data_IF_640522753816
#
_entry.id   IF_640522753816
#
_cell.length_a   1.000
_cell.length_b   1.000
_cell.length_c   1.000
_cell.angle_alpha   90.00
_cell.angle_beta   90.00
_cell.angle_gamma   90.00
#
_symmetry.space_group_name_H-M   'P 1'
#
loop_
_entity.id
_entity.type
_entity.pdbx_description
1 polymer ?
#
# COMPACT_ATOMS: atom_id res chain seq x y z
N UNK A 1 7.27 35.61 -6.06
CA UNK A 1 6.37 34.18 -5.99
C UNK A 1 5.46 33.63 -6.69
N UNK A 2 6.19 32.87 -7.92
CA UNK A 2 5.08 32.22 -9.04
C UNK A 2 4.37 31.60 -7.77
N UNK A 3 3.14 31.50 -7.47
CA UNK A 3 2.03 30.43 -7.26
C UNK A 3 2.05 29.38 -8.37
N UNK A 4 1.68 28.37 -7.76
CA UNK A 4 1.42 27.40 -9.11
C UNK A 4 0.61 27.80 -9.89
N UNK A 5 0.49 27.78 -10.90
CA UNK A 5 -0.71 28.66 -12.11
C UNK A 5 -2.25 27.59 -11.58
N UNK A 6 -2.90 28.49 -11.03
CA UNK A 6 -4.49 28.10 -10.63
C UNK A 6 -5.06 27.14 -12.19
N UNK A 7 -5.19 25.71 -11.76
CA UNK A 7 -5.72 25.00 -12.58
C UNK A 7 -7.24 25.33 -13.39
N UNK A 8 -7.62 25.62 -14.29
CA UNK A 8 -9.14 26.13 -14.39
C UNK A 8 -9.39 24.68 -14.45
N UNK A 9 -11.31 25.10 -14.32
CA UNK A 9 -12.06 24.32 -14.02
C UNK A 9 -12.20 23.40 -15.35
N UNK A 10 -12.30 24.06 -16.57
CA UNK A 10 -11.89 23.72 -18.45
C UNK A 10 -10.62 22.64 -18.21
N UNK A 11 -9.46 23.18 -17.91
CA UNK A 11 -8.59 22.42 -17.85
C UNK A 11 -8.60 20.79 -17.18
N UNK A 12 -9.15 20.83 -16.34
CA UNK A 12 -9.91 19.68 -15.42
C UNK A 12 -10.50 18.73 -16.39
N UNK A 13 -11.50 19.43 -17.04
CA UNK A 13 -12.70 18.53 -17.83
C UNK A 13 -11.89 17.89 -18.78
N UNK A 14 -10.63 18.48 -19.60
CA UNK A 14 -9.90 18.42 -20.35
C UNK A 14 -9.06 17.08 -20.27
N UNK A 15 -8.48 16.90 -18.92
CA UNK A 15 -7.94 16.13 -18.33
C UNK A 15 -8.63 14.86 -17.57
N UNK A 16 -9.96 15.13 -17.41
CA UNK A 16 -10.94 13.92 -17.34
C UNK A 16 -11.34 13.01 -18.44
N UNK A 17 -10.96 13.37 -19.87
CA UNK A 17 -11.15 12.63 -21.00
C UNK A 17 -9.77 11.98 -21.21
N UNK A 18 -9.07 11.68 -20.56
CA UNK A 18 -8.21 10.53 -20.45
C UNK A 18 -8.69 9.32 -19.73
N UNK A 19 -9.65 9.89 -19.22
CA UNK A 19 -10.43 8.13 -18.50
C UNK A 19 -10.97 7.86 -20.27
N UNK A 20 -11.68 8.26 -20.55
CA UNK A 20 -12.31 7.94 -22.40
C UNK A 20 -11.33 6.60 -22.80
N UNK A 21 -9.82 7.26 -22.70
CA UNK A 21 -9.16 6.02 -23.42
C UNK A 21 -9.39 5.00 -22.71
N UNK A 22 -9.33 5.06 -21.39
CA UNK A 22 -8.77 3.56 -20.56
C UNK A 22 -10.25 2.62 -20.70
N UNK A 23 -11.02 3.91 -20.89
CA UNK A 23 -12.79 2.66 -21.12
C UNK A 23 -12.79 2.25 -22.65
N UNK A 24 -12.14 3.05 -23.74
CA UNK A 24 -12.10 2.10 -25.18
C UNK A 24 -11.43 1.62 -25.03
N UNK A 25 -10.38 0.97 -24.82
CA UNK A 25 -9.65 0.04 -24.52
C UNK A 25 -10.51 -1.53 -23.66
N UNK A 26 -11.15 -0.88 -22.17
CA UNK A 26 -11.90 -1.69 -21.84
C UNK A 26 -12.80 -2.23 -22.62
N UNK A 27 -13.51 -1.85 -23.51
CA UNK A 27 -14.54 -1.96 -23.93
C UNK A 27 -14.08 -3.15 -25.05
N UNK A 28 -13.06 -2.46 -25.89
CA UNK A 28 -12.46 -2.52 -26.87
C UNK A 28 -11.78 -4.41 -26.65
N UNK A 29 -11.13 -4.21 -25.72
CA UNK A 29 -10.64 -5.90 -25.21
C UNK A 29 -11.74 -6.59 -24.48
N UNK A 30 -12.76 -6.27 -24.37
CA UNK A 30 -13.73 -7.01 -22.93
C UNK A 30 -13.46 -7.28 -22.02
N UNK A 31 -12.65 -6.11 -21.70
CA UNK A 31 -11.78 -6.38 -20.28
C UNK A 31 -13.19 -6.30 -18.93
N UNK A 32 -14.30 -6.20 -18.74
CA UNK A 32 -15.54 -5.86 -18.10
C UNK A 32 -15.28 -4.86 -16.96
N UNK A 33 -14.12 -4.15 -17.43
CA UNK A 33 -13.02 -2.98 -16.25
C UNK A 33 -13.97 -1.49 -16.43
N UNK A 34 -15.12 -1.12 -17.25
CA UNK A 34 -15.53 0.26 -17.09
C UNK A 34 -16.74 0.38 -16.03
N UNK A 35 -17.10 -0.26 -15.29
CA UNK A 35 -17.89 0.11 -14.43
C UNK A 35 -17.00 0.52 -13.18
N UNK A 36 -15.92 -0.65 -12.87
CA UNK A 36 -15.04 -0.33 -12.18
C UNK A 36 -13.95 1.12 -12.38
N UNK A 37 -13.53 1.36 -13.71
CA UNK A 37 -13.22 2.60 -13.77
C UNK A 37 -13.66 3.90 -13.08
N UNK A 38 -14.97 3.61 -14.05
CA UNK A 38 -15.96 4.79 -13.55
C UNK A 38 -15.89 5.04 -12.24
N UNK A 39 -16.51 3.98 -11.27
CA UNK A 39 -16.60 4.57 -9.93
C UNK A 39 -15.18 4.92 -9.02
N UNK A 40 -13.74 4.15 -9.64
CA UNK A 40 -12.95 4.49 -8.99
C UNK A 40 -12.74 6.16 -9.20
N UNK A 41 -13.41 6.59 -10.39
CA UNK A 41 -12.58 8.05 -11.35
C UNK A 41 -13.73 8.91 -10.30
N UNK A 42 -14.58 9.07 -10.02
CA UNK A 42 -15.90 9.55 -9.10
C UNK A 42 -15.27 9.68 -7.63
N UNK A 43 -15.16 8.43 -7.18
CA UNK A 43 -14.57 8.30 -5.72
C UNK A 43 -13.24 9.10 -5.74
N UNK A 44 -11.99 8.87 -6.52
CA UNK A 44 -11.37 9.54 -6.38
C UNK A 44 -11.49 10.96 -5.95
N UNK A 45 -12.55 11.66 -7.16
CA UNK A 45 -12.80 13.27 -7.56
C UNK A 45 -13.08 13.20 -6.16
N UNK A 46 -14.42 12.75 -5.40
CA UNK A 46 -15.48 12.87 -4.21
C UNK A 46 -14.49 12.86 -2.88
N UNK A 47 -13.21 11.98 -3.19
CA UNK A 47 -12.29 11.79 -1.68
C UNK A 47 -11.58 12.43 -1.80
N UNK A 48 -10.57 13.21 -2.78
CA UNK A 48 -9.70 14.39 -2.88
C UNK A 48 -10.41 15.59 -2.27
N UNK A 49 -11.49 15.76 -2.63
CA UNK A 49 -12.51 17.09 -2.55
C UNK A 49 -12.64 16.73 -1.19
N UNK A 50 -13.28 16.03 -0.25
CA UNK A 50 -13.32 15.53 0.94
C UNK A 50 -12.45 15.83 1.63
N UNK A 51 -11.52 15.42 1.24
CA UNK A 51 -9.94 15.02 2.11
C UNK A 51 -9.37 16.91 1.91
N UNK A 52 -9.41 17.29 1.03
CA UNK A 52 -8.74 18.92 0.91
C UNK A 52 -9.74 19.73 2.00
N UNK A 53 -10.93 19.46 1.85
CA UNK A 53 -11.85 20.42 3.37
C UNK A 53 -11.36 20.29 4.75
N UNK A 54 -11.26 18.39 4.59
CA UNK A 54 -11.01 18.02 6.22
C UNK A 54 -9.37 18.36 6.28
N UNK A 55 -8.68 18.27 5.91
CA UNK A 55 -7.63 18.79 6.49
C UNK A 55 -7.09 19.65 6.32
N UNK A 56 -7.84 21.32 5.51
CA UNK A 56 -7.67 22.36 6.18
C UNK A 56 -8.51 22.83 7.76
N UNK A 57 -9.23 21.76 7.77
CA UNK A 57 -9.69 21.70 9.35
C UNK A 57 -9.16 21.59 10.25
N UNK A 58 -8.53 20.15 9.93
CA UNK A 58 -7.52 19.61 10.90
C UNK A 58 -6.14 20.12 11.20
N UNK A 59 -5.53 20.80 9.77
CA UNK A 59 -4.30 21.49 10.22
C UNK A 59 -3.99 22.61 11.23
N UNK A 60 -5.87 23.09 11.45
CA UNK A 60 -6.14 24.31 12.19
C UNK A 60 -6.00 23.62 13.84
N UNK A 61 -6.15 22.55 13.62
CA UNK A 61 -6.34 21.81 14.91
C UNK A 61 -5.41 20.91 15.24
N UNK A 62 -3.86 21.75 16.22
CA UNK A 62 -2.76 20.15 16.51
C UNK A 62 -2.51 19.91 18.00
N UNK A 63 -3.73 19.02 17.65
CA UNK A 63 -3.98 18.02 18.82
C UNK A 63 -3.53 16.52 18.21
N UNK A 64 -2.32 16.30 18.95
CA UNK A 64 -1.62 15.11 18.87
C UNK A 64 -2.75 13.70 19.33
N UNK A 65 -3.63 13.99 20.30
CA UNK A 65 -5.01 12.94 20.10
C UNK A 65 -5.35 12.22 18.85
N UNK A 66 -5.90 14.03 18.12
CA UNK A 66 -7.07 13.49 16.97
C UNK A 66 -6.04 13.17 15.94
N UNK A 67 -4.92 13.47 15.73
CA UNK A 67 -3.91 13.06 15.18
C UNK A 67 -3.51 11.30 14.71
N UNK A 68 -3.12 10.79 16.31
CA UNK A 68 -3.25 9.51 16.54
C UNK A 68 -4.63 8.23 15.78
N UNK A 69 -6.06 9.44 16.54
CA UNK A 69 -7.12 8.36 16.16
C UNK A 69 -7.53 8.45 14.56
N UNK A 70 -7.03 9.75 13.78
CA UNK A 70 -7.00 9.67 12.06
C UNK A 70 -6.07 8.81 11.31
N UNK A 71 -5.20 8.47 12.30
CA UNK A 71 -4.12 7.41 11.65
C UNK A 71 -4.52 5.92 11.55
N UNK A 72 -5.45 5.69 13.44
CA UNK A 72 -6.09 4.51 13.56
C UNK A 72 -7.02 4.19 12.69
N UNK A 73 -7.41 5.13 12.37
CA UNK A 73 -8.91 5.43 11.30
C UNK A 73 -8.29 5.04 9.31
N UNK A 74 -7.61 5.65 9.59
CA UNK A 74 -6.94 4.70 8.35
C UNK A 74 -6.00 3.87 8.43
N UNK A 75 -5.65 3.22 9.21
CA UNK A 75 -5.06 2.24 9.33
C UNK A 75 -6.38 1.31 9.44
N UNK A 76 -7.30 1.22 9.97
CA UNK A 76 -8.67 0.11 9.80
C UNK A 76 -9.25 -0.15 8.42
N UNK A 77 -9.02 1.63 8.16
CA UNK A 77 -9.76 1.10 6.61
C UNK A 77 -8.87 0.75 5.58
N UNK A 78 -7.79 0.74 5.25
CA UNK A 78 -6.79 0.23 4.68
C UNK A 78 -6.64 -1.41 4.72
N UNK A 79 -6.75 -2.30 6.34
CA UNK A 79 -6.90 -3.11 6.77
C UNK A 79 -8.22 -3.96 5.70
N UNK A 80 -9.29 -3.40 5.97
CA UNK A 80 -10.50 -3.80 5.01
C UNK A 80 -9.88 -3.80 3.26
N UNK A 81 -9.55 -2.64 3.12
CA UNK A 81 -9.35 -3.10 1.42
C UNK A 81 -8.10 -3.62 0.94
N UNK A 82 -7.09 -4.38 2.16
CA UNK A 82 -6.45 -5.44 2.26
C UNK A 82 -6.91 -6.73 2.20
N UNK A 83 -7.69 -6.91 3.11
CA UNK A 83 -8.79 -8.07 3.13
C UNK A 83 -9.31 -8.17 2.55
N UNK A 84 -9.96 -7.42 1.43
CA UNK A 84 -10.78 -7.21 0.38
C UNK A 84 -10.03 -8.17 -1.15
N UNK A 85 -8.46 -7.76 -1.25
CA UNK A 85 -8.14 -8.50 -2.47
C UNK A 85 -7.39 -9.67 -2.00
N UNK A 86 -7.73 -10.42 -0.45
CA UNK A 86 -7.02 -11.74 -0.65
C UNK A 86 -8.37 -12.35 -0.41
N UNK A 87 -9.48 -12.47 -1.29
CA UNK A 87 -10.95 -13.26 -0.66
C UNK A 87 -9.98 -14.84 -0.99
N UNK A 88 -10.47 -15.33 0.05
CA UNK A 88 -10.19 -17.15 0.82
C UNK A 88 -9.60 -17.03 1.34
N UNK A 89 -8.46 -16.01 2.04
CA UNK A 89 -7.78 -16.16 3.31
C UNK A 89 -9.04 -15.51 4.88
N UNK A 90 -8.97 -16.68 5.46
CA UNK A 90 -9.57 -16.13 6.44
C UNK A 90 -8.92 -15.21 7.52
N UNK A 91 -9.53 -14.57 8.26
CA UNK A 91 -9.07 -13.68 8.96
C UNK A 91 -8.15 -12.64 8.45
N UNK A 92 -8.44 -12.40 7.28
CA UNK A 92 -7.01 -11.31 6.43
C UNK A 92 -7.72 -9.76 6.79
N UNK A 93 -8.73 -9.66 7.66
CA UNK A 93 -8.53 -8.17 8.39
C UNK A 93 -7.75 -7.99 9.49
N UNK A 94 -7.63 -9.10 9.73
CA UNK A 94 -6.68 -9.03 11.02
C UNK A 94 -5.28 -9.00 10.93
N UNK A 95 -5.14 -10.22 10.15
CA UNK A 95 -4.18 -9.81 9.67
C UNK A 95 -3.28 -8.75 8.90
N UNK A 96 -3.59 -8.15 8.34
CA UNK A 96 -3.79 -6.72 7.38
C UNK A 96 -3.73 -5.86 8.88
N UNK A 97 -4.44 -6.12 9.66
CA UNK A 97 -4.44 -4.64 10.46
C UNK A 97 -2.83 -4.91 11.28
N UNK A 98 -1.96 -5.74 11.85
CA UNK A 98 -1.24 -6.34 12.19
C UNK A 98 -0.04 -5.99 11.40
N UNK A 99 -0.02 -6.07 10.41
CA UNK A 99 0.79 -5.76 9.11
C UNK A 99 0.88 -4.40 9.09
N UNK A 100 -0.19 -3.75 8.43
CA UNK A 100 -0.26 -2.06 8.78
C UNK A 100 0.32 -1.68 9.73
N UNK A 101 -0.34 -1.89 10.69
CA UNK A 101 -0.39 -1.13 11.83
C UNK A 101 1.57 -1.42 12.63
N UNK A 102 2.25 -2.37 12.35
CA UNK A 102 3.41 -2.55 12.57
C UNK A 102 4.28 -2.21 11.94
N UNK A 103 4.04 -1.99 10.32
CA UNK A 103 4.90 -1.46 9.41
C UNK A 103 4.97 0.09 9.54
N UNK A 104 3.42 0.67 10.38
CA UNK A 104 3.57 2.11 10.23
C UNK A 104 4.56 2.49 11.73
N UNK A 105 3.55 2.09 12.47
CA UNK A 105 4.66 2.44 14.01
C UNK A 105 5.96 1.91 13.49
N UNK A 106 6.45 1.16 13.60
CA UNK A 106 8.08 0.66 13.62
C UNK A 106 8.64 2.13 12.32
N UNK A 107 8.09 2.63 11.11
CA UNK A 107 8.43 3.17 9.96
C UNK A 107 8.48 5.11 11.03
N UNK A 108 6.85 4.91 11.75
CA UNK A 108 7.01 6.31 11.73
C UNK A 108 8.35 6.87 13.09
N UNK A 109 8.00 5.86 14.15
CA UNK A 109 8.69 5.68 15.66
C UNK A 109 10.37 5.87 14.80
N UNK A 110 10.72 5.24 13.72
CA UNK A 110 12.38 5.64 13.27
C UNK A 110 12.26 6.96 12.99
N UNK A 111 11.28 7.63 12.17
CA UNK A 111 11.37 9.00 11.73
C UNK A 111 11.06 10.13 13.00
N UNK A 112 10.64 9.98 13.48
CA UNK A 112 10.80 10.51 15.00
C UNK A 112 11.59 10.56 16.17
N UNK A 113 12.09 9.76 16.02
CA UNK A 113 13.46 9.32 16.95
C UNK A 113 14.42 10.21 16.43
N UNK A 114 14.10 9.98 14.77
CA UNK A 114 15.36 10.76 14.23
C UNK A 114 15.69 12.16 13.90
N UNK A 115 14.18 12.69 14.24
CA UNK A 115 14.05 13.73 14.08
C UNK A 115 13.82 14.52 13.05
N UNK A 116 13.86 13.87 12.38
CA UNK A 116 12.86 14.65 10.83
C UNK A 116 11.72 14.47 10.72
N UNK A 117 11.02 13.74 11.52
CA UNK A 117 9.45 13.90 11.46
C UNK A 117 9.04 15.05 12.90
N UNK A 118 8.41 15.94 12.75
CA UNK A 118 7.31 15.93 14.38
C UNK A 118 5.83 15.08 14.02
N UNK A 119 5.43 15.08 15.19
CA UNK A 119 4.36 14.84 15.55
C UNK A 119 3.20 15.51 15.60
N UNK A 120 2.94 16.00 14.40
CA UNK A 120 1.82 17.25 14.44
C UNK A 120 1.30 16.41 12.84
N UNK A 121 -0.08 16.88 12.70
CA UNK A 121 -0.90 16.57 11.51
C UNK A 121 -0.75 16.97 10.38
N UNK A 122 -0.06 18.26 10.23
CA UNK A 122 0.58 18.15 8.69
C UNK A 122 1.70 17.74 8.15
N UNK A 123 2.14 16.98 9.24
CA UNK A 123 3.58 15.82 8.60
C UNK A 123 3.12 14.36 9.19
N UNK A 124 2.74 14.14 10.22
CA UNK A 124 1.86 12.62 10.06
C UNK A 124 1.21 12.30 9.26
N UNK A 125 -0.07 12.81 9.02
CA UNK A 125 -1.25 12.41 7.88
C UNK A 125 -0.78 12.02 6.34
N UNK A 126 0.14 13.44 6.06
CA UNK A 126 0.24 12.37 4.73
C UNK A 126 1.11 11.68 4.78
N UNK A 127 2.42 11.81 5.37
CA UNK A 127 3.52 10.74 5.58
C UNK A 127 3.30 8.94 5.60
N UNK A 128 2.04 9.12 6.62
CA UNK A 128 1.20 8.07 7.24
C UNK A 128 0.24 7.55 6.12
N UNK A 129 -0.04 7.99 5.53
CA UNK A 129 -1.00 8.18 4.00
C UNK A 129 -0.23 7.50 2.97
N UNK A 130 1.10 7.76 3.12
CA UNK A 130 2.41 6.96 1.73
C UNK A 130 2.48 5.92 2.30
N UNK A 131 2.77 5.37 3.86
CA UNK A 131 2.99 4.69 4.63
C UNK A 131 2.12 3.08 3.91
N UNK A 132 0.94 3.83 4.50
CA UNK A 132 -0.45 2.68 4.85
C UNK A 132 -1.11 2.23 3.28
N UNK A 133 -0.98 2.99 2.20
CA UNK A 133 -1.43 3.05 0.60
C UNK A 133 -0.72 2.05 0.27
N UNK A 134 0.93 2.33 -0.04
CA UNK A 134 1.82 1.16 -0.38
C UNK A 134 1.79 -0.37 0.48
N UNK A 135 1.12 -0.19 2.15
CA UNK A 135 1.25 -1.19 2.57
C UNK A 135 -0.11 -2.48 2.06
N UNK A 136 -1.48 -1.33 1.89
CA UNK A 136 -2.13 -1.99 0.84
C UNK A 136 -1.79 -2.86 -0.45
N UNK A 137 -0.85 -2.40 -0.75
CA UNK A 137 -0.07 -2.62 -2.15
C UNK A 137 0.27 -4.16 -2.03
N UNK A 138 1.44 -3.71 -1.22
CA UNK A 138 2.56 -5.01 -1.24
C UNK A 138 1.56 -6.38 -0.16
N UNK A 139 1.18 -6.20 0.43
CA UNK A 139 -0.13 -6.65 1.18
C UNK A 139 -0.86 -7.77 -0.06
N UNK A 140 -1.53 -6.75 -0.42
CA UNK A 140 -2.94 -7.30 -1.92
C UNK A 140 -2.15 -8.13 -2.23
N UNK A 141 -0.91 -8.16 -3.17
CA UNK A 141 0.24 -8.79 -4.12
C UNK A 141 0.87 -10.01 -2.96
N UNK A 142 0.76 -10.23 -1.74
CA UNK A 142 1.01 -10.83 -0.48
C UNK A 142 0.35 -12.02 -0.85
N UNK A 143 -1.16 -11.67 -0.63
CA UNK A 143 -2.31 -12.74 -0.67
C UNK A 143 -2.72 -13.10 -1.60
N UNK A 144 -2.34 -12.99 -3.08
CA UNK A 144 -2.34 -13.26 -4.21
C UNK A 144 -1.94 -14.05 -4.83
N UNK A 145 -0.32 -13.81 -4.75
CA UNK A 145 0.40 -14.83 -4.54
C UNK A 145 0.38 -15.82 -3.77
N UNK A 146 0.29 -15.87 -2.25
CA UNK A 146 0.41 -17.16 -1.58
C UNK A 146 -1.00 -18.13 -2.03
N UNK A 147 -2.54 -17.33 -2.25
CA UNK A 147 -3.52 -18.14 -3.07
C UNK A 147 -2.81 -19.14 -4.02
N UNK A 148 -2.18 -18.35 -5.07
CA UNK A 148 -1.70 -18.96 -6.36
C UNK A 148 -0.49 -20.32 -5.97
N UNK A 149 0.58 -20.02 -5.18
CA UNK A 149 2.07 -20.65 -5.09
C UNK A 149 1.05 -22.10 -4.06
N UNK A 150 0.31 -21.62 -3.08
CA UNK A 150 -0.50 -23.03 -2.61
C UNK A 150 -0.99 -23.86 -3.14
N UNK A 151 -1.22 -22.93 -4.24
CA UNK A 151 -2.20 -23.98 -5.35
C UNK A 151 -1.87 -25.04 -6.29
N UNK A 152 -0.72 -23.72 -7.01
CA UNK A 152 0.46 -24.83 -8.10
C UNK A 152 1.22 -25.32 -7.25
N UNK A 153 1.54 -25.60 -6.46
CA UNK A 153 2.66 -26.40 -5.76
C UNK A 153 2.00 -27.20 -4.31
N UNK A 154 0.92 -27.68 -4.41
CA UNK A 154 -0.50 -28.46 -3.26
C UNK A 154 0.50 -29.74 -3.11
N UNK A 155 1.04 -30.61 -4.57
CA UNK A 155 1.87 -31.70 -4.51
C UNK A 155 3.17 -31.53 -3.90
N UNK A 156 3.86 -30.72 -4.08
CA UNK A 156 5.06 -30.27 -3.58
C UNK A 156 4.91 -30.31 -1.81
N UNK A 157 3.82 -29.18 -1.29
CA UNK A 157 3.87 -29.16 0.12
C UNK A 157 3.70 -30.17 0.75
N UNK A 158 2.24 -30.75 0.03
CA UNK A 158 1.99 -32.17 0.39
C UNK A 158 2.89 -33.54 0.66
N UNK A 159 3.96 -33.30 -0.03
CA UNK A 159 5.01 -34.17 -0.35
C UNK A 159 6.16 -33.78 0.76
N UNK A 160 6.38 -33.16 0.97
CA UNK A 160 7.69 -32.11 2.51
C UNK A 160 6.67 -32.92 3.56
N UNK A 161 5.34 -32.87 3.75
CA UNK A 161 4.55 -33.17 4.67
C UNK A 161 4.35 -34.28 5.11
N UNK A 162 4.56 -35.34 4.34
CA UNK A 162 4.24 -36.91 4.31
C UNK A 162 5.82 -37.37 4.29
N UNK A 163 7.05 -36.98 4.00
CA UNK A 163 8.35 -36.76 4.60
C UNK A 163 8.65 -36.68 6.13
N UNK A 164 7.82 -36.11 6.86
CA UNK A 164 7.40 -35.59 7.81
C UNK A 164 8.19 -33.98 8.65
N UNK A 165 8.06 -33.11 7.39
CA UNK A 165 8.23 -31.70 7.65
C UNK A 165 7.43 -30.94 8.11
N UNK A 166 7.66 -30.20 9.02
CA UNK A 166 6.60 -29.45 9.45
C UNK A 166 5.93 -28.24 8.78
N UNK A 167 5.06 -27.76 9.19
CA UNK A 167 4.13 -26.64 8.12
C UNK A 167 5.01 -25.32 7.45
N UNK A 168 6.12 -25.13 8.31
CA UNK A 168 6.89 -23.98 8.05
C UNK A 168 8.01 -24.31 7.26
N UNK A 169 8.75 -25.50 7.14
CA UNK A 169 10.24 -25.83 6.15
C UNK A 169 8.94 -26.32 5.07
N UNK A 170 7.91 -26.94 5.37
CA UNK A 170 6.93 -27.29 3.59
C UNK A 170 6.88 -26.02 2.55
N UNK A 171 6.66 -24.83 3.68
CA UNK A 171 6.30 -23.59 2.98
C UNK A 171 7.15 -22.47 2.70
N UNK A 172 8.26 -22.74 3.36
CA UNK A 172 9.46 -21.92 3.56
C UNK A 172 9.96 -21.18 2.10
N UNK A 173 9.83 -21.55 0.72
CA UNK A 173 10.14 -21.60 -0.14
C UNK A 173 9.07 -20.76 -1.15
N UNK A 174 7.77 -20.95 -0.76
CA UNK A 174 6.38 -19.84 -1.15
C UNK A 174 6.63 -18.78 -0.46
N UNK A 175 6.56 -18.82 0.84
CA UNK A 175 6.84 -17.73 1.77
C UNK A 175 7.56 -16.73 1.22
N UNK A 176 8.69 -17.16 1.21
CA UNK A 176 10.54 -16.59 0.80
C UNK A 176 10.03 -15.61 -0.89
N UNK A 177 9.37 -16.26 -1.92
CA UNK A 177 8.83 -15.99 -3.38
C UNK A 177 7.22 -14.90 -3.21
N UNK A 178 7.04 -14.89 -2.16
CA UNK A 178 5.83 -14.27 -2.11
C UNK A 178 5.70 -12.74 -1.37
N UNK A 179 6.80 -12.76 -0.41
CA UNK A 179 7.57 -11.37 0.06
C UNK A 179 8.48 -10.51 -0.72
N UNK A 180 9.19 -11.44 -1.58
CA UNK A 180 9.70 -11.21 -2.68
C UNK A 180 8.94 -10.47 -3.49
N UNK A 181 7.82 -11.22 -3.96
CA UNK A 181 6.33 -10.27 -5.18
C UNK A 181 5.91 -9.01 -4.46
N UNK A 182 5.58 -9.07 -2.94
CA UNK A 182 5.24 -7.95 -2.35
C UNK A 182 6.30 -6.69 -2.13
N UNK A 183 7.71 -6.96 -2.36
CA UNK A 183 8.32 -5.80 -2.55
C UNK A 183 8.69 -5.55 -3.68
N UNK A 184 8.19 -6.19 -4.77
CA UNK A 184 9.10 -5.37 -6.25
C UNK A 184 8.46 -4.19 -7.07
N UNK A 185 6.87 -3.63 -6.36
CA UNK A 185 6.77 -2.29 -6.67
C UNK A 185 7.61 -2.00 -6.41
N UNK A 186 8.28 -1.48 -4.97
CA UNK A 186 8.26 -0.88 -4.29
C UNK A 186 9.92 -0.77 -4.81
N UNK A 187 10.64 -1.99 -4.93
CA UNK A 187 12.07 -2.02 -5.16
C UNK A 187 12.50 -1.08 -6.54
N UNK A 188 11.15 -1.59 -7.55
CA UNK A 188 11.66 -1.12 -8.82
C UNK A 188 11.50 0.57 -9.04
N UNK A 189 10.24 0.86 -8.04
CA UNK A 189 9.98 2.40 -7.99
C UNK A 189 11.22 2.82 -7.20
N UNK A 190 12.17 2.49 -6.84
CA UNK A 190 13.34 2.86 -5.63
C UNK A 190 14.15 3.02 -7.12
N UNK A 191 14.36 2.20 -7.97
CA UNK A 191 15.53 1.70 -8.97
C UNK A 191 15.76 3.02 -9.96
N UNK A 192 14.37 3.39 -10.14
CA UNK A 192 14.06 4.08 -11.39
C UNK A 192 13.78 5.87 -11.29
N UNK A 193 13.72 5.82 -9.39
CA UNK A 193 13.71 7.12 -9.14
C UNK A 193 15.00 8.42 -9.44
N UNK A 194 15.26 9.85 -9.65
CA UNK A 194 15.82 10.47 -10.08
C UNK A 194 16.44 10.40 -11.86
N UNK A 195 16.20 9.45 -12.41
CA UNK A 195 16.50 9.05 -13.70
C UNK A 195 15.44 8.74 -14.37
N UNK A 196 14.30 7.88 -14.53
CA UNK A 196 13.15 8.22 -15.09
C UNK A 196 12.01 8.61 -14.78
N UNK A 197 11.95 8.87 -13.30
CA UNK A 197 10.62 9.67 -12.66
C UNK A 197 10.99 10.45 -11.90
N UNK A 198 10.41 11.60 -12.04
CA UNK A 198 10.56 12.91 -10.71
C UNK A 198 9.35 12.28 -9.38
N UNK A 199 9.32 12.06 -8.33
CA UNK A 199 8.28 11.47 -7.65
C UNK A 199 7.28 12.77 -6.92
N UNK A 200 6.26 12.97 -7.44
CA UNK A 200 5.29 13.95 -6.80
C UNK A 200 5.45 14.62 -5.36
N UNK A 201 5.93 14.04 -4.62
CA UNK A 201 6.26 15.00 -3.32
C UNK A 201 7.56 15.94 -3.61
N UNK A 202 8.73 15.36 -4.06
CA UNK A 202 9.48 15.91 -5.04
C UNK A 202 9.28 17.35 -5.28
N UNK A 203 8.33 17.02 -6.97
CA UNK A 203 7.86 18.09 -7.71
C UNK A 203 7.10 18.93 -6.84
N UNK A 204 6.11 18.73 -6.12
CA UNK A 204 5.37 19.34 -5.02
C UNK A 204 6.49 20.85 -4.32
N UNK A 205 7.26 20.22 -4.01
CA UNK A 205 8.22 20.61 -2.82
C UNK A 205 9.18 21.54 -3.95
N UNK A 206 9.63 21.31 -4.65
CA UNK A 206 10.43 22.46 -5.67
C UNK A 206 9.44 23.36 -6.44
N UNK A 207 8.57 23.13 -6.98
CA UNK A 207 7.30 24.03 -6.63
C UNK A 207 6.73 24.56 -6.22
N UNK A 208 6.71 24.62 -4.81
CA UNK A 208 6.21 25.24 -3.41
C UNK A 208 7.77 25.88 -3.05
N UNK A 209 8.96 26.09 -3.89
CA UNK A 209 9.79 26.80 -3.96
C UNK A 209 11.12 26.41 -3.13
N UNK A 210 11.03 24.90 -2.29
CA UNK A 210 12.09 24.39 -1.35
C UNK A 210 13.07 23.74 -2.74
N UNK A 211 14.58 24.41 -2.35
CA UNK A 211 15.54 24.07 -2.90
C UNK A 211 15.33 22.53 -3.68
N UNK A 212 15.95 22.61 -4.71
CA UNK A 212 16.31 20.84 -5.32
C UNK A 212 16.68 19.87 -4.61
N UNK A 213 18.15 19.93 -4.02
CA UNK A 213 18.75 19.70 -3.10
C UNK A 213 18.13 19.20 -1.83
N UNK A 214 17.46 19.82 -1.46
CA UNK A 214 16.17 19.61 0.21
C UNK A 214 15.13 18.58 -0.25
N UNK A 215 14.63 18.75 -1.70
CA UNK A 215 13.47 18.31 -1.99
C UNK A 215 13.94 16.37 -2.10
N UNK A 216 15.28 16.46 -2.45
CA UNK A 216 15.82 15.42 -2.76
C UNK A 216 16.10 14.50 -1.20
N UNK A 217 16.86 15.12 0.07
CA UNK A 217 16.66 14.94 0.73
C UNK A 217 15.45 14.23 1.47
N UNK A 218 14.20 15.20 1.28
CA UNK A 218 12.74 14.92 1.59
C UNK A 218 12.37 13.61 0.72
N UNK A 219 12.74 13.00 -0.56
CA UNK A 219 12.62 11.83 -1.26
C UNK A 219 13.56 10.99 -1.17
N UNK A 220 14.67 10.64 -0.69
CA UNK A 220 15.86 9.68 -0.27
C UNK A 220 14.48 9.43 0.93
N UNK A 221 14.23 10.13 2.37
CA UNK A 221 13.72 9.81 3.23
C UNK A 221 12.55 9.11 3.37
N UNK A 222 11.44 9.76 2.34
CA UNK A 222 10.20 8.59 1.40
C UNK A 222 10.99 7.38 0.95
N UNK A 223 11.66 7.02 0.52
CA UNK A 223 11.95 5.60 -0.43
C UNK A 223 12.20 5.05 0.43
N UNK A 224 13.41 5.77 1.45
CA UNK A 224 14.04 4.39 2.66
C UNK A 224 12.74 3.62 3.35
N UNK A 225 11.64 4.54 4.36
CA UNK A 225 10.64 4.90 4.69
C UNK A 225 9.87 3.57 4.23
N UNK A 226 9.20 4.01 2.75
CA UNK A 226 8.66 3.17 1.81
C UNK A 226 9.11 1.87 1.19
N UNK A 227 10.03 1.09 0.99
CA UNK A 227 11.38 -0.18 1.76
C UNK A 227 11.25 -0.36 2.52
N UNK A 228 10.98 0.25 3.98
CA UNK A 228 10.98 -0.25 5.03
C UNK A 228 10.09 -0.63 5.65
N UNK A 229 8.99 -0.17 5.02
CA UNK A 229 7.01 -0.57 5.51
C UNK A 229 6.77 -1.54 4.85
N UNK A 230 7.16 -1.60 3.18
CA UNK A 230 6.69 -2.56 2.39
C UNK A 230 7.04 -4.04 3.15
N UNK A 231 8.46 -4.11 3.27
CA UNK A 231 9.23 -5.12 3.71
C UNK A 231 8.29 -5.66 5.20
N UNK A 232 8.26 -4.90 6.28
CA UNK A 232 7.64 -5.25 7.14
C UNK A 232 5.93 -6.30 6.66
N UNK A 233 5.65 -4.96 6.32
CA UNK A 233 4.12 -5.30 5.96
C UNK A 233 3.88 -7.00 4.87
N UNK A 234 4.51 -7.32 3.90
CA UNK A 234 5.02 -8.66 3.20
C UNK A 234 5.53 -9.48 4.07
N UNK A 235 6.08 -9.16 5.10
CA UNK A 235 6.96 -9.97 6.08
C UNK A 235 5.76 -10.76 7.30
N UNK A 236 5.42 -9.27 7.98
CA UNK A 236 4.13 -9.81 8.57
C UNK A 236 3.06 -10.62 8.13
N UNK A 237 2.34 -9.94 7.20
CA UNK A 237 1.06 -10.16 6.27
C UNK A 237 1.46 -11.90 6.41
N UNK A 238 2.18 -11.95 5.19
CA UNK A 238 2.80 -13.56 5.17
C UNK A 238 3.13 -14.13 6.24
N UNK A 239 3.91 -14.82 6.91
CA UNK A 239 4.24 -15.16 7.53
C UNK A 239 2.70 -15.15 8.87
N UNK A 240 1.75 -14.61 9.55
CA UNK A 240 0.55 -14.65 9.46
C UNK A 240 -0.19 -15.63 8.81
N UNK A 241 -0.41 -15.44 7.55
CA UNK A 241 -1.42 -16.19 6.35
C UNK A 241 -0.94 -17.02 6.16
N UNK A 242 0.12 -17.50 6.43
CA UNK A 242 0.86 -18.76 5.39
C UNK A 242 -0.14 -19.66 6.65
N UNK A 243 -0.04 -19.97 7.70
CA UNK A 243 -0.58 -20.92 8.23
C UNK A 243 -2.25 -21.23 8.49
N UNK A 244 -2.84 -20.32 7.99
CA UNK A 244 -4.26 -20.42 7.51
C UNK A 244 -4.69 -21.57 5.86
N UNK A 245 -3.76 -21.90 5.51
CA UNK A 245 -3.81 -22.91 4.63
C UNK A 245 -3.30 -24.29 5.13
N UNK A 246 -3.49 -24.42 6.85
CA UNK A 246 -3.23 -25.60 6.97
C UNK A 246 -4.49 -25.60 8.63
N UNK A 247 -4.89 -27.01 8.69
CA UNK A 247 -5.85 -27.55 9.55
C UNK A 247 -4.88 -27.71 11.26
N UNK A 248 -5.42 -28.51 12.25
CA UNK A 248 -4.75 -28.37 13.74
C UNK A 248 -4.11 -29.58 13.28
N UNK A 249 -4.45 -30.57 12.03
CA UNK A 249 -3.63 -31.72 11.82
C UNK A 249 -2.35 -31.28 10.81
N UNK A 250 -2.22 -30.74 10.62
CA UNK A 250 -1.45 -29.86 9.60
C UNK A 250 -1.12 -30.21 8.45
N UNK A 251 -2.38 -30.74 8.08
CA UNK A 251 -2.42 -30.54 6.72
C UNK A 251 -3.05 -29.59 5.30
N UNK A 252 -2.70 -29.59 4.66
CA UNK A 252 -2.77 -28.75 3.29
C UNK A 252 -3.99 -28.67 3.14
N UNK A 253 -4.95 -27.27 3.27
CA UNK A 253 -6.21 -26.80 3.07
C UNK A 253 -6.45 -25.79 2.05
N UNK A 254 -5.98 -25.99 0.83
CA UNK A 254 -6.48 -24.96 -0.56
C UNK A 254 -7.72 -25.03 -0.95
N UNK A 255 -8.56 -23.76 -0.24
CA UNK A 255 -9.95 -23.47 -0.49
C UNK A 255 -10.22 -23.53 -1.86
N UNK A 256 -10.92 -24.60 -2.36
CA UNK A 256 -11.71 -24.66 -4.07
C UNK A 256 -12.57 -23.54 -3.97
N UNK A 257 -12.60 -22.71 -4.86
CA UNK A 257 -13.42 -21.57 -5.21
C UNK A 257 -14.76 -22.46 -5.90
#
# INVERSE_FOLDING_TARGET
MSGANSISLMSLLMASSLVLITLFFSYWQKLNLEKEVIISAIRAVIQLLAVGFLLDYIFGYQNPIFTALLMLFMIINASYNAAKRGKGINKGFVISFIAIGSGTIITLSVLIFSGILKFVPNQMIPVGGMIISNSIVAIGLCYKQLLSEFRSKQEEVETKLALGADILPASIDIIRDVIKTGMVPTIDSAKTLGIVSLPGMMTGLILAGTSPIQAVKYQMMVTFMLLATTSIASFVATYLAYKIFFNNRKQLVVTKD
#
